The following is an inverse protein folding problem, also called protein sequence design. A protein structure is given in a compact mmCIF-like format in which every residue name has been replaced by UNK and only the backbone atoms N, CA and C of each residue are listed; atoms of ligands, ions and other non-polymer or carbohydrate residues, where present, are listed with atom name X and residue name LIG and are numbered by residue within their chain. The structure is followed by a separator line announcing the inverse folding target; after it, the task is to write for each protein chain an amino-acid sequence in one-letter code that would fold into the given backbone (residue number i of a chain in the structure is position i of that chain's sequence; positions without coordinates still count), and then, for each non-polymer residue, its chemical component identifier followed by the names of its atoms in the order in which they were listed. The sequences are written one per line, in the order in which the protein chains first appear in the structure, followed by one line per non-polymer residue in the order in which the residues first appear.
data_IF_363518549853
#
_entry.id   IF_363518549853
#
_cell.length_a   1.000
_cell.length_b   1.000
_cell.length_c   1.000
_cell.angle_alpha   90.00
_cell.angle_beta   90.00
_cell.angle_gamma   90.00
#
_symmetry.space_group_name_H-M   'P 1'
#
loop_
_entity.id
_entity.type
_entity.pdbx_description
1 polymer ?
#
# COMPACT_ATOMS: atom_id res chain seq x y z
N UNK A 1 5.47 -43.17 -2.12
CA UNK A 1 4.49 -43.15 -3.56
C UNK A 1 4.96 -43.99 -4.88
N UNK A 2 4.34 -44.32 -5.19
CA UNK A 2 4.91 -44.79 -6.86
C UNK A 2 5.68 -43.13 -7.63
N UNK A 3 6.27 -43.40 -8.43
CA UNK A 3 6.78 -42.47 -9.37
C UNK A 3 6.87 -43.03 -10.47
N UNK A 4 6.13 -41.75 -11.23
CA UNK A 4 5.55 -42.46 -12.66
C UNK A 4 6.39 -41.37 -13.73
N UNK A 5 7.32 -41.41 -14.42
CA UNK A 5 7.82 -40.51 -15.34
C UNK A 5 7.01 -39.97 -16.19
N UNK A 6 6.88 -38.78 -16.80
CA UNK A 6 5.87 -38.24 -18.04
C UNK A 6 6.64 -37.47 -18.84
N UNK A 7 6.80 -38.13 -19.95
CA UNK A 7 8.07 -37.38 -20.93
C UNK A 7 7.27 -36.17 -22.09
N UNK A 8 7.89 -35.22 -22.52
CA UNK A 8 7.86 -34.65 -23.48
C UNK A 8 7.46 -35.12 -24.96
N UNK A 9 6.45 -35.04 -25.66
CA UNK A 9 6.17 -35.49 -27.02
C UNK A 9 7.65 -34.66 -27.76
N UNK A 10 8.63 -35.49 -28.29
CA UNK A 10 9.53 -34.98 -29.40
C UNK A 10 9.05 -34.11 -30.15
N UNK A 11 7.79 -34.62 -30.65
CA UNK A 11 7.07 -34.01 -31.93
C UNK A 11 6.74 -32.36 -31.69
N UNK A 12 6.75 -32.27 -30.52
CA UNK A 12 6.11 -31.44 -30.31
C UNK A 12 7.58 -29.90 -29.75
N UNK A 13 8.56 -30.37 -30.13
CA UNK A 13 9.57 -29.21 -29.87
C UNK A 13 10.19 -28.73 -31.47
N UNK A 14 9.85 -29.27 -32.82
CA UNK A 14 10.17 -28.58 -33.93
C UNK A 14 9.53 -28.10 -34.71
N UNK A 15 8.49 -26.82 -33.95
CA UNK A 15 7.79 -26.02 -34.46
C UNK A 15 6.57 -26.06 -35.40
N UNK A 16 5.43 -26.33 -34.63
CA UNK A 16 4.67 -27.47 -34.98
C UNK A 16 3.27 -27.37 -34.83
N UNK A 17 2.33 -28.33 -35.93
CA UNK A 17 0.64 -28.48 -36.26
C UNK A 17 0.04 -28.50 -35.01
N UNK A 18 -1.25 -27.80 -34.74
CA UNK A 18 -1.93 -27.98 -33.71
C UNK A 18 -2.49 -29.58 -33.42
N UNK A 19 -2.76 -30.48 -34.46
CA UNK A 19 -3.03 -31.83 -34.27
C UNK A 19 -1.75 -32.77 -33.48
N UNK A 20 -0.73 -32.22 -33.37
CA UNK A 20 0.12 -33.15 -32.84
C UNK A 20 0.59 -32.29 -31.41
N UNK A 21 0.43 -31.53 -31.30
CA UNK A 21 -0.12 -31.14 -29.58
C UNK A 21 -1.29 -31.91 -29.37
N UNK A 22 -2.57 -32.00 -29.72
CA UNK A 22 -3.42 -32.69 -29.99
C UNK A 22 -3.34 -33.98 -28.88
N UNK A 23 -2.52 -34.88 -30.18
CA UNK A 23 -1.98 -36.17 -29.85
C UNK A 23 -1.38 -36.62 -28.71
N UNK A 24 0.19 -35.56 -28.40
CA UNK A 24 0.37 -35.37 -27.24
C UNK A 24 0.16 -35.10 -26.02
N UNK A 25 -1.05 -34.12 -25.91
CA UNK A 25 -2.45 -34.07 -24.63
C UNK A 25 -2.66 -35.54 -24.42
N UNK A 26 -2.85 -35.95 -25.48
CA UNK A 26 -4.00 -37.46 -25.32
C UNK A 26 -2.97 -38.62 -24.43
N UNK A 27 -1.67 -38.31 -24.82
CA UNK A 27 -0.86 -39.20 -24.48
C UNK A 27 -0.82 -39.05 -22.79
N UNK A 28 -0.15 -37.50 -22.98
CA UNK A 28 0.07 -37.30 -21.15
C UNK A 28 -1.01 -37.47 -20.42
N UNK A 29 -2.24 -37.44 -20.52
CA UNK A 29 -3.44 -37.72 -19.97
C UNK A 29 -3.80 -38.94 -19.94
N UNK A 30 -3.50 -39.44 -20.67
CA UNK A 30 -3.38 -40.97 -20.79
C UNK A 30 -2.52 -41.88 -19.75
N UNK A 31 -1.40 -40.94 -19.73
CA UNK A 31 -0.02 -41.46 -18.99
C UNK A 31 -0.59 -41.26 -17.35
N UNK A 32 -1.39 -39.95 -17.15
CA UNK A 32 -1.31 -39.23 -16.00
C UNK A 32 -2.99 -40.22 -15.22
N UNK A 33 -3.79 -40.62 -16.31
CA UNK A 33 -4.60 -41.64 -15.52
C UNK A 33 -4.52 -42.86 -15.11
N UNK A 34 -3.37 -43.47 -15.98
CA UNK A 34 -2.69 -44.66 -15.88
C UNK A 34 -2.36 -44.00 -14.40
N UNK A 35 -1.19 -43.47 -14.00
CA UNK A 35 -0.15 -43.06 -13.08
C UNK A 35 -1.24 -43.03 -12.12
N UNK A 36 -2.34 -42.45 -11.29
CA UNK A 36 -3.44 -42.15 -10.59
C UNK A 36 -3.92 -43.89 -10.14
N UNK A 37 -4.23 -44.61 -10.98
CA UNK A 37 -4.25 -46.20 -10.44
C UNK A 37 -5.47 -46.40 -9.77
N UNK A 38 -6.26 -47.08 -9.80
CA UNK A 38 -7.68 -47.66 -9.20
C UNK A 38 -8.13 -47.25 -7.96
N UNK A 39 -7.04 -46.60 -6.83
CA UNK A 39 -7.62 -46.31 -5.84
C UNK A 39 -7.89 -45.28 -5.12
N UNK A 40 -8.47 -44.57 -6.55
CA UNK A 40 -9.70 -42.79 -5.87
C UNK A 40 -8.45 -42.09 -5.23
N UNK A 41 -7.58 -42.11 -4.70
CA UNK A 41 -6.50 -41.23 -4.45
C UNK A 41 -5.70 -40.73 -5.33
N UNK A 42 -5.91 -39.24 -5.56
CA UNK A 42 -5.49 -38.69 -6.60
C UNK A 42 -3.76 -38.91 -7.04
N UNK A 43 -3.34 -38.10 -8.10
CA UNK A 43 -2.07 -37.02 -7.42
C UNK A 43 -1.52 -36.57 -6.74
N UNK A 44 -0.57 -36.75 -5.76
CA UNK A 44 -0.16 -36.17 -4.26
C UNK A 44 0.46 -35.23 -5.24
N UNK A 45 1.69 -35.57 -5.50
CA UNK A 45 2.45 -34.48 -6.39
C UNK A 45 2.91 -34.42 -7.52
N UNK A 46 2.84 -33.32 -8.38
CA UNK A 46 3.35 -33.17 -9.78
C UNK A 46 4.98 -32.34 -9.61
N UNK A 47 5.76 -32.92 -10.39
CA UNK A 47 7.41 -32.41 -9.80
C UNK A 47 7.53 -32.48 -11.25
N UNK A 48 8.12 -30.72 -11.83
CA UNK A 48 8.24 -30.16 -12.70
C UNK A 48 9.88 -30.19 -13.20
N UNK A 49 10.78 -30.87 -13.65
CA UNK A 49 12.48 -30.89 -13.50
C UNK A 49 13.11 -30.05 -14.31
N UNK A 50 13.98 -29.77 -14.02
CA UNK A 50 14.70 -28.72 -15.12
C UNK A 50 15.10 -29.27 -16.74
N UNK A 51 14.62 -30.33 -17.24
CA UNK A 51 14.97 -30.98 -18.36
C UNK A 51 13.50 -30.97 -18.98
N UNK A 52 12.14 -30.72 -18.83
CA UNK A 52 11.13 -30.31 -18.99
C UNK A 52 11.08 -29.24 -20.10
N UNK A 53 10.32 -29.54 -21.00
CA UNK A 53 10.51 -28.04 -21.74
C UNK A 53 9.58 -27.32 -21.36
N UNK A 54 9.38 -25.95 -22.47
CA UNK A 54 8.18 -25.15 -22.38
C UNK A 54 6.80 -25.57 -22.88
N UNK A 55 6.80 -26.78 -23.53
CA UNK A 55 5.82 -26.68 -24.21
C UNK A 55 5.26 -28.44 -23.62
N UNK A 56 5.73 -28.86 -22.88
CA UNK A 56 5.47 -29.88 -21.76
C UNK A 56 4.32 -28.97 -20.82
N UNK A 57 5.22 -27.87 -20.84
CA UNK A 57 4.16 -26.68 -19.53
C UNK A 57 2.91 -26.77 -20.09
N UNK A 58 2.80 -26.35 -20.88
CA UNK A 58 1.44 -25.84 -21.80
C UNK A 58 0.66 -27.18 -22.22
N UNK A 59 0.99 -28.34 -22.36
CA UNK A 59 0.19 -29.60 -22.41
C UNK A 59 -0.35 -29.42 -20.94
N UNK A 60 0.55 -29.39 -19.99
CA UNK A 60 0.10 -29.58 -18.55
C UNK A 60 -0.79 -28.80 -17.93
N UNK A 61 -0.54 -27.23 -18.69
CA UNK A 61 -1.09 -25.99 -18.17
C UNK A 61 -2.86 -26.92 -19.17
N UNK A 62 -3.05 -27.18 -20.35
CA UNK A 62 -4.14 -27.17 -21.10
C UNK A 62 -4.84 -28.81 -20.17
N UNK A 63 -4.60 -29.25 -19.97
CA UNK A 63 -5.35 -30.22 -18.89
C UNK A 63 -5.47 -29.90 -17.42
N UNK A 64 -4.59 -29.49 -17.22
CA UNK A 64 -4.69 -29.31 -15.37
C UNK A 64 -6.26 -27.70 -15.62
N UNK A 65 -6.28 -26.60 -16.33
CA UNK A 65 -7.71 -25.72 -16.58
C UNK A 65 -8.33 -26.53 -17.31
N UNK A 66 -9.07 -27.63 -17.04
CA UNK A 66 -10.21 -27.97 -17.34
C UNK A 66 -10.77 -28.48 -15.97
N UNK A 67 -11.31 -28.66 -15.16
CA UNK A 67 -12.23 -28.56 -13.97
C UNK A 67 -11.58 -30.07 -14.02
N UNK A 68 -12.70 -30.94 -14.60
CA UNK A 68 -13.09 -32.30 -14.78
C UNK A 68 -11.52 -33.30 -14.32
N UNK A 69 -10.54 -32.99 -15.69
CA UNK A 69 -8.82 -33.34 -15.62
C UNK A 69 -8.58 -33.47 -14.51
N UNK A 70 -9.01 -31.77 -13.97
CA UNK A 70 -8.25 -31.59 -12.23
C UNK A 70 -8.96 -32.61 -11.59
N UNK A 71 -10.13 -32.23 -11.09
CA UNK A 71 -10.78 -33.06 -9.81
C UNK A 71 -10.35 -34.48 -10.20
N UNK A 72 -10.63 -35.21 -11.03
CA UNK A 72 -10.44 -36.81 -12.19
C UNK A 72 -8.85 -36.79 -11.20
N UNK A 73 -7.41 -36.05 -11.40
CA UNK A 73 -6.16 -36.17 -11.22
C UNK A 73 -5.65 -35.89 -10.12
N UNK A 74 -5.45 -35.14 -9.95
CA UNK A 74 -5.08 -34.62 -8.43
C UNK A 74 -5.85 -35.07 -7.14
N UNK A 75 -5.43 -35.17 -5.90
CA UNK A 75 -6.21 -35.39 -4.49
C UNK A 75 -6.47 -33.67 -4.71
N UNK A 76 -7.92 -33.69 -4.27
CA UNK A 76 -8.77 -32.92 -4.20
C UNK A 76 -8.35 -31.48 -3.10
N UNK A 77 -7.64 -32.37 -1.96
CA UNK A 77 -7.43 -31.08 -1.11
C UNK A 77 -5.96 -31.26 -0.47
N UNK A 78 -5.13 -32.49 -1.29
CA UNK A 78 -3.92 -33.28 -0.80
C UNK A 78 -2.94 -32.98 -1.57
N UNK A 79 -2.86 -31.87 -2.59
CA UNK A 79 -1.79 -32.31 -4.00
C UNK A 79 -0.68 -31.37 -3.91
N UNK A 80 0.47 -31.30 -4.48
CA UNK A 80 1.66 -30.19 -4.63
C UNK A 80 2.00 -30.27 -5.82
N UNK A 81 2.15 -28.88 -6.44
CA UNK A 81 3.10 -29.03 -7.48
C UNK A 81 4.50 -28.32 -7.23
N UNK A 82 6.02 -28.91 -7.59
CA UNK A 82 6.80 -28.35 -7.31
C UNK A 82 7.64 -27.99 -8.52
N UNK A 83 8.46 -26.99 -8.56
CA UNK A 83 9.69 -26.78 -9.78
C UNK A 83 10.60 -26.40 -9.28
N UNK A 84 11.67 -26.75 -9.30
CA UNK A 84 13.32 -26.34 -9.07
C UNK A 84 13.97 -25.98 -10.86
N UNK A 85 14.08 -24.67 -10.26
CA UNK A 85 15.14 -23.54 -11.78
C UNK A 85 16.05 -23.13 -11.81
N UNK A 86 17.52 -22.84 -12.17
CA UNK A 86 18.21 -21.81 -12.28
C UNK A 86 17.39 -20.77 -12.61
N UNK A 87 17.86 -19.55 -11.44
CA UNK A 87 17.06 -18.11 -11.63
C UNK A 87 17.76 -17.62 -12.79
N UNK A 88 17.16 -17.93 -13.76
CA UNK A 88 17.33 -17.56 -15.34
C UNK A 88 15.65 -17.15 -15.58
N UNK A 89 15.65 -15.66 -16.47
CA UNK A 89 14.37 -15.19 -17.30
C UNK A 89 13.88 -16.25 -18.15
N UNK A 90 14.67 -17.27 -18.73
CA UNK A 90 14.12 -18.13 -19.51
C UNK A 90 12.94 -19.57 -18.92
N UNK A 91 13.34 -19.38 -17.69
CA UNK A 91 12.64 -20.47 -17.00
C UNK A 91 11.25 -20.00 -16.17
N UNK A 92 11.13 -18.58 -15.93
CA UNK A 92 10.09 -18.45 -15.56
C UNK A 92 8.58 -18.88 -15.65
N UNK A 93 8.45 -19.75 -16.97
CA UNK A 93 7.30 -20.22 -17.59
C UNK A 93 6.67 -21.06 -16.23
N UNK A 94 7.88 -21.97 -15.85
CA UNK A 94 7.68 -22.87 -14.69
C UNK A 94 6.56 -22.77 -13.86
N UNK A 95 7.12 -21.31 -13.11
CA UNK A 95 6.69 -20.58 -12.08
C UNK A 95 5.72 -19.88 -12.84
N UNK A 96 5.44 -19.05 -13.62
CA UNK A 96 3.74 -18.66 -14.29
C UNK A 96 3.14 -19.77 -14.11
N UNK A 97 3.10 -20.84 -15.15
CA UNK A 97 2.29 -21.90 -14.98
C UNK A 97 1.84 -22.97 -13.31
N UNK A 98 2.63 -23.02 -12.43
CA UNK A 98 2.36 -22.68 -10.95
C UNK A 98 1.45 -21.80 -10.67
N UNK A 99 1.56 -20.32 -10.71
CA UNK A 99 0.84 -19.16 -10.55
C UNK A 99 -0.19 -19.14 -11.61
N UNK A 100 -0.94 -19.57 -12.31
CA UNK A 100 -1.88 -19.54 -13.19
C UNK A 100 -2.70 -20.79 -12.66
N UNK A 101 -2.05 -21.79 -12.43
CA UNK A 101 -3.23 -22.69 -11.76
C UNK A 101 -3.36 -22.38 -10.35
N UNK A 102 -2.62 -21.53 -9.52
CA UNK A 102 -2.97 -21.10 -8.09
C UNK A 102 -4.25 -19.90 -8.17
N UNK A 103 -4.42 -19.25 -9.54
CA UNK A 103 -5.58 -18.28 -9.87
C UNK A 103 -6.73 -18.77 -10.69
N UNK A 104 -6.79 -20.41 -10.96
CA UNK A 104 -7.73 -20.78 -11.92
C UNK A 104 -8.86 -21.47 -10.84
N UNK A 105 -8.09 -22.10 -9.40
CA UNK A 105 -8.73 -22.66 -8.28
C UNK A 105 -10.12 -21.38 -7.47
N UNK A 106 -10.86 -21.64 -7.46
CA UNK A 106 -11.92 -20.83 -6.98
C UNK A 106 -11.94 -20.73 -5.02
N UNK A 107 -10.99 -21.65 -5.08
CA UNK A 107 -11.52 -21.31 -3.45
C UNK A 107 -9.48 -21.44 -3.08
N UNK A 108 -9.49 -20.19 -2.17
CA UNK A 108 -8.38 -19.24 -1.47
C UNK A 108 -8.35 -20.50 -0.07
N UNK A 109 -7.16 -21.34 0.06
CA UNK A 109 -5.89 -21.27 -0.39
C UNK A 109 -4.96 -21.87 -0.68
N UNK A 110 -4.91 -21.83 -2.33
CA UNK A 110 -3.79 -22.70 -2.68
C UNK A 110 -2.40 -21.51 -2.17
N UNK A 111 -1.69 -22.51 -1.27
CA UNK A 111 -0.44 -21.40 -1.31
C UNK A 111 0.76 -21.79 -2.55
N UNK A 112 1.63 -20.66 -2.98
CA UNK A 112 2.61 -20.81 -3.97
C UNK A 112 3.42 -20.19 -2.98
N UNK A 113 4.69 -21.12 -2.85
CA UNK A 113 5.75 -20.63 -1.67
C UNK A 113 7.04 -20.69 -2.63
N UNK A 114 7.60 -19.66 -2.67
CA UNK A 114 9.34 -19.15 -3.22
C UNK A 114 10.39 -19.40 -2.45
N UNK A 115 11.42 -20.13 -2.79
CA UNK A 115 12.20 -20.75 -2.07
C UNK A 115 13.51 -20.18 -2.60
N UNK A 116 14.45 -19.50 -2.17
CA UNK A 116 15.97 -19.13 -2.86
C UNK A 116 16.84 -20.36 -2.17
N UNK A 117 17.08 -20.97 -3.28
CA UNK A 117 18.69 -21.77 -2.70
C UNK A 117 20.05 -21.54 -3.37
N UNK A 118 20.78 -21.63 -2.43
CA UNK A 118 22.41 -21.08 -2.99
C UNK A 118 23.22 -22.28 -2.73
N UNK A 119 24.39 -22.85 -3.23
CA UNK A 119 24.87 -23.81 -3.43
C UNK A 119 26.33 -23.53 -4.03
N UNK A 120 27.71 -22.97 -3.37
CA UNK A 120 28.60 -22.70 -3.66
C UNK A 120 28.49 -21.60 -5.09
N UNK A 121 28.20 -20.65 -4.55
CA UNK A 121 27.83 -19.28 -4.89
C UNK A 121 26.33 -19.58 -6.48
N UNK A 122 25.49 -20.79 -6.99
CA UNK A 122 24.77 -20.50 -7.65
C UNK A 122 23.46 -20.68 -6.84
N UNK A 123 22.56 -19.96 -7.58
CA UNK A 123 21.25 -19.43 -7.09
C UNK A 123 20.42 -20.46 -7.42
N UNK A 124 19.30 -21.63 -7.26
CA UNK A 124 18.47 -21.73 -7.61
C UNK A 124 16.87 -21.78 -7.12
N UNK A 125 15.86 -21.38 -7.80
CA UNK A 125 14.57 -21.22 -7.13
C UNK A 125 13.54 -22.49 -6.81
N UNK A 126 13.23 -22.67 -5.90
CA UNK A 126 12.48 -23.65 -5.60
C UNK A 126 10.90 -23.48 -5.37
N UNK A 127 10.18 -23.39 -6.18
CA UNK A 127 8.66 -22.87 -6.16
C UNK A 127 7.64 -24.11 -5.74
N UNK A 128 7.14 -24.14 -4.79
CA UNK A 128 5.99 -25.41 -4.28
C UNK A 128 4.56 -24.57 -4.27
N UNK A 129 3.92 -24.83 -5.43
CA UNK A 129 2.42 -24.87 -5.28
C UNK A 129 1.68 -25.87 -4.28
N UNK A 130 0.91 -25.27 -3.31
CA UNK A 130 0.41 -26.71 -2.39
C UNK A 130 -1.29 -26.34 -2.09
N UNK A 131 -2.20 -27.34 -2.48
CA UNK A 131 -3.26 -27.33 -1.68
C UNK A 131 -3.64 -27.66 -0.65
N UNK A 132 -2.96 -28.19 0.02
CA UNK A 132 -3.02 -28.87 1.82
C UNK A 132 -3.74 -27.87 2.48
N UNK A 133 -4.86 -28.07 2.81
CA UNK A 133 -5.50 -26.80 4.53
C UNK A 133 -4.49 -27.03 5.53
N UNK A 134 -3.70 -27.75 5.92
CA UNK A 134 -2.96 -27.86 7.37
C UNK A 134 -1.85 -27.45 6.49
N UNK A 135 -0.84 -26.98 5.75
CA UNK A 135 0.03 -26.45 5.49
C UNK A 135 0.23 -25.40 6.13
N UNK A 136 0.46 -25.43 7.29
CA UNK A 136 0.84 -23.60 7.99
C UNK A 136 2.16 -23.34 7.52
N UNK A 137 2.66 -21.88 7.79
CA UNK A 137 3.74 -21.47 7.31
C UNK A 137 5.24 -21.90 8.05
N UNK A 138 4.58 -22.67 8.90
CA UNK A 138 5.63 -23.80 10.13
C UNK A 138 6.27 -24.97 9.58
N UNK A 139 5.30 -25.34 8.51
CA UNK A 139 6.15 -26.58 7.32
C UNK A 139 7.10 -26.03 6.27
N UNK A 140 7.31 -24.98 6.09
CA UNK A 140 7.86 -24.12 4.59
C UNK A 140 9.11 -23.84 6.09
N UNK A 141 8.94 -23.48 6.78
CA UNK A 141 10.20 -22.77 7.85
C UNK A 141 10.94 -24.52 8.43
N UNK A 142 9.65 -25.41 8.59
CA UNK A 142 10.85 -26.63 8.42
C UNK A 142 11.59 -27.28 7.63
N UNK A 143 11.04 -27.04 6.34
CA UNK A 143 11.53 -27.43 4.77
C UNK A 143 12.60 -26.70 4.85
N UNK A 144 12.94 -25.61 4.86
CA UNK A 144 13.76 -24.42 5.06
C UNK A 144 15.13 -24.93 5.84
N UNK A 145 14.74 -25.81 6.98
CA UNK A 145 15.46 -26.02 7.97
C UNK A 145 16.24 -26.98 7.49
N UNK A 146 15.32 -28.04 7.21
CA UNK A 146 16.16 -29.96 6.30
C UNK A 146 16.77 -29.51 5.37
N UNK A 147 16.26 -28.42 4.33
CA UNK A 147 17.24 -28.05 3.37
C UNK A 147 18.43 -27.72 3.59
N UNK A 148 18.41 -26.85 4.69
CA UNK A 148 20.04 -25.87 5.28
C UNK A 148 21.00 -26.94 5.81
N UNK A 149 20.26 -28.11 6.63
CA UNK A 149 20.97 -29.34 7.14
C UNK A 149 21.69 -30.11 5.67
N UNK A 150 20.62 -30.69 5.36
CA UNK A 150 20.90 -31.35 4.09
C UNK A 150 22.18 -30.76 3.14
N UNK A 151 22.02 -29.15 2.58
CA UNK A 151 22.76 -29.13 1.77
C UNK A 151 24.43 -28.54 2.03
N UNK A 152 24.45 -28.30 4.09
CA UNK A 152 25.83 -28.30 4.69
C UNK A 152 26.56 -29.39 4.82
N UNK A 153 26.03 -30.77 4.78
CA UNK A 153 27.04 -31.73 4.06
C UNK A 153 27.43 -31.63 3.13
N UNK A 154 27.28 -31.24 1.66
CA UNK A 154 27.92 -30.98 0.72
C UNK A 154 28.94 -29.38 0.43
N UNK A 155 28.07 -28.41 1.70
CA UNK A 155 28.90 -27.11 0.86
C UNK A 155 28.16 -26.06 2.54
N UNK A 156 29.60 -26.20 3.63
CA UNK A 156 29.09 -25.48 4.21
C UNK A 156 29.01 -23.97 3.78
N UNK A 157 28.63 -23.26 2.99
CA UNK A 157 28.08 -22.02 2.84
C UNK A 157 26.96 -22.00 2.09
N UNK A 158 26.11 -23.22 1.64
CA UNK A 158 25.08 -23.49 1.47
C UNK A 158 24.08 -22.61 2.27
N UNK A 159 22.71 -22.34 1.58
CA UNK A 159 21.52 -21.79 2.07
C UNK A 159 20.42 -21.94 1.42
N UNK A 160 19.55 -22.32 2.62
CA UNK A 160 17.98 -21.89 1.25
C UNK A 160 17.15 -21.27 2.94
N UNK A 161 16.19 -20.43 1.78
CA UNK A 161 15.45 -19.16 2.34
C UNK A 161 14.25 -19.27 1.78
N UNK A 162 12.75 -19.09 2.54
CA UNK A 162 11.40 -18.87 1.76
C UNK A 162 11.62 -17.52 2.13
N UNK A 163 11.46 -16.41 1.09
CA UNK A 163 11.17 -15.74 0.32
C UNK A 163 10.25 -14.90 0.28
N UNK A 164 9.19 -15.76 -0.32
CA UNK A 164 7.74 -15.35 -0.57
C UNK A 164 6.85 -16.53 -0.39
N UNK A 165 5.61 -16.22 -0.10
CA UNK A 165 4.62 -17.32 -0.18
C UNK A 165 3.19 -16.69 -0.07
N UNK A 166 2.95 -16.55 -1.35
CA UNK A 166 1.00 -15.96 -1.89
C UNK A 166 0.32 -17.37 -2.25
N UNK A 167 -0.99 -16.45 -1.78
CA UNK A 167 -2.24 -17.05 -1.23
C UNK A 167 -1.86 -17.66 0.29
N UNK A 168 -3.10 -18.49 0.96
CA UNK A 168 -2.71 -18.81 2.37
C UNK A 168 -3.36 -18.27 3.34
N UNK A 169 -3.18 -16.82 3.08
CA UNK A 169 -3.44 -16.17 4.69
C UNK A 169 -4.51 -16.46 5.16
N UNK A 170 -5.96 -17.22 4.11
CA UNK A 170 -7.13 -16.86 4.91
C UNK A 170 -7.51 -18.42 4.49
N UNK A 171 -8.03 -19.24 5.50
CA UNK A 171 -8.53 -20.23 5.23
C UNK A 171 -10.35 -19.81 4.11
N UNK A 172 -10.52 -20.69 3.52
CA UNK A 172 -11.90 -20.34 2.32
C UNK A 172 -13.02 -20.50 3.78
N UNK A 173 -13.38 -19.79 4.24
CA UNK A 173 -14.66 -19.94 4.84
C UNK A 173 -16.40 -19.72 4.13
N UNK A 174 -16.81 -20.80 3.48
CA UNK A 174 -17.84 -21.37 2.68
C UNK A 174 -18.99 -20.15 3.52
N UNK A 175 -19.13 -20.04 4.79
CA UNK A 175 -20.08 -19.23 5.43
C UNK A 175 -19.31 -18.10 6.24
N UNK A 176 -18.42 -16.96 5.22
CA UNK A 176 -17.85 -16.12 5.89
C UNK A 176 -18.74 -15.01 6.80
N UNK A 177 -19.00 -15.17 7.99
CA UNK A 177 -19.64 -14.17 8.88
C UNK A 177 -19.00 -13.40 9.29
N UNK A 178 -18.07 -12.21 8.93
CA UNK A 178 -17.17 -11.19 9.60
C UNK A 178 -17.80 -10.18 10.59
N UNK A 179 -17.41 -10.51 12.02
CA UNK A 179 -18.11 -9.53 12.72
C UNK A 179 -17.70 -8.28 12.47
N UNK A 180 -18.51 -7.35 12.35
CA UNK A 180 -18.64 -6.15 12.31
C UNK A 180 -18.02 -5.42 13.20
N UNK A 181 -17.15 -4.83 13.24
CA UNK A 181 -16.71 -3.47 14.61
C UNK A 181 -17.21 -2.41 13.74
N UNK A 182 -18.81 -1.76 14.20
CA UNK A 182 -19.10 -0.48 13.97
C UNK A 182 -18.49 0.37 15.42
N UNK A 183 -18.43 1.68 15.19
CA UNK A 183 -17.74 2.55 15.78
C UNK A 183 -18.25 2.20 17.47
N UNK A 184 -19.40 1.80 18.05
CA UNK A 184 -19.87 2.04 19.23
C UNK A 184 -19.16 0.57 20.12
N UNK A 185 -18.44 -0.05 19.00
CA UNK A 185 -18.14 -1.37 19.38
C UNK A 185 -16.97 -0.59 20.08
N UNK A 186 -16.11 0.61 19.84
CA UNK A 186 -14.93 1.09 20.52
C UNK A 186 -15.56 1.48 22.01
N UNK A 187 -14.64 1.99 22.89
CA UNK A 187 -14.66 2.74 23.87
C UNK A 187 -14.35 4.12 23.26
N UNK A 188 -15.60 5.21 23.68
CA UNK A 188 -14.75 6.58 23.32
C UNK A 188 -13.74 7.63 24.38
N UNK A 189 -14.02 6.79 25.14
CA UNK A 189 -13.26 7.44 26.36
C UNK A 189 -11.90 8.05 26.06
N UNK A 190 -11.27 7.15 25.69
CA UNK A 190 -9.80 7.78 24.95
C UNK A 190 -9.58 8.71 24.02
N UNK A 191 -10.87 8.45 23.10
CA UNK A 191 -11.05 9.63 22.19
C UNK A 191 -11.49 11.23 22.75
N UNK A 192 -12.36 10.87 23.79
CA UNK A 192 -13.15 11.96 25.03
C UNK A 192 -12.01 12.72 25.42
N UNK A 193 -11.17 11.85 26.08
CA UNK A 193 -10.04 12.20 27.21
C UNK A 193 -8.90 12.99 26.40
N UNK A 194 -8.39 12.71 25.09
CA UNK A 194 -7.67 13.29 24.27
C UNK A 194 -8.17 14.65 23.92
N UNK A 195 -9.67 14.72 23.30
CA UNK A 195 -10.22 15.64 22.84
C UNK A 195 -10.49 16.77 24.17
N UNK A 196 -10.87 16.71 25.12
CA UNK A 196 -10.64 17.93 26.03
C UNK A 196 -9.33 17.87 26.81
N UNK A 197 -8.46 17.46 26.33
CA UNK A 197 -7.17 17.85 27.02
C UNK A 197 -6.51 18.69 25.71
N UNK A 198 -7.19 19.05 24.60
CA UNK A 198 -6.72 20.24 23.00
C UNK A 198 -7.00 21.46 23.92
N UNK A 199 -5.59 21.75 23.73
CA UNK A 199 -5.27 22.83 24.16
C UNK A 199 -4.77 24.04 22.67
N UNK A 200 -5.63 25.36 22.10
CA UNK A 200 -4.90 26.02 21.06
C UNK A 200 -4.38 26.72 21.93
N UNK A 201 -2.75 26.95 21.73
CA UNK A 201 -1.72 27.60 22.04
C UNK A 201 -1.12 29.11 20.78
N UNK A 202 -2.29 28.82 19.46
CA UNK A 202 -1.78 29.75 18.50
C UNK A 202 -2.51 29.12 17.32
N UNK A 203 -2.16 29.95 16.21
CA UNK A 203 -3.32 30.05 14.78
C UNK A 203 -2.05 30.50 13.55
N UNK A 204 -2.26 29.47 12.74
CA UNK A 204 -1.42 29.97 11.68
C UNK A 204 -1.97 29.68 10.43
N UNK A 205 -2.04 30.54 9.89
CA UNK A 205 -1.77 30.96 8.22
C UNK A 205 -0.80 31.18 7.21
N UNK A 206 -1.33 30.57 6.14
CA UNK A 206 -0.32 30.64 5.04
C UNK A 206 -1.49 30.79 4.10
N UNK A 207 -0.82 31.93 3.71
CA UNK A 207 -1.62 32.73 2.76
C UNK A 207 -0.59 33.14 1.30
N UNK A 208 -1.14 32.66 0.04
CA UNK A 208 -0.18 32.77 -0.90
C UNK A 208 -0.60 33.81 -2.24
N UNK A 209 -0.11 34.53 -2.61
CA UNK A 209 -0.36 35.66 -3.55
C UNK A 209 -0.19 35.74 -5.17
N UNK A 210 -0.27 35.82 -6.08
CA UNK A 210 -0.12 35.90 -7.07
C UNK A 210 0.05 36.73 -8.16
N UNK A 211 1.15 37.40 -8.69
CA UNK A 211 0.45 38.19 -9.70
C UNK A 211 -0.31 38.07 -11.10
N UNK A 212 -1.39 38.87 -11.18
CA UNK A 212 -2.18 38.71 -12.19
C UNK A 212 -1.85 38.45 -13.93
N UNK A 213 -2.20 38.41 -14.77
CA UNK A 213 -1.50 38.13 -15.93
C UNK A 213 -1.28 39.75 -16.63
N UNK A 214 -2.13 40.58 -16.29
CA UNK A 214 -2.24 41.79 -16.55
C UNK A 214 -1.28 43.19 -15.42
N UNK A 215 -0.84 42.35 -14.24
CA UNK A 215 -0.41 43.22 -13.54
C UNK A 215 0.64 43.59 -13.55
N UNK A 216 0.65 44.86 -12.36
CA UNK A 216 2.20 45.43 -12.77
C UNK A 216 3.57 44.70 -11.85
N UNK A 217 4.94 45.17 -12.41
CA UNK A 217 5.55 43.96 -11.56
C UNK A 217 5.86 44.59 -10.65
N UNK A 218 6.18 43.85 -9.69
CA UNK A 218 6.09 43.85 -7.75
C UNK A 218 7.72 44.12 -7.97
N UNK A 219 8.45 45.43 -6.98
CA UNK A 219 9.62 45.31 -6.98
C UNK A 219 10.27 45.02 -5.58
N UNK A 220 11.30 44.82 -5.03
CA UNK A 220 11.49 44.45 -3.45
C UNK A 220 11.07 45.50 -2.83
N UNK A 221 11.14 47.00 -3.01
CA UNK A 221 10.67 48.30 -1.96
C UNK A 221 9.58 48.45 -2.32
N UNK A 222 8.78 47.86 -3.19
CA UNK A 222 7.60 47.74 -3.25
C UNK A 222 6.75 46.78 -2.61
N UNK A 223 7.31 45.41 -2.30
CA UNK A 223 7.00 44.40 -1.41
C UNK A 223 7.27 44.58 0.17
N UNK A 224 8.01 45.17 0.14
CA UNK A 224 8.57 46.01 1.66
C UNK A 224 8.08 46.71 2.04
N UNK A 225 7.73 47.93 1.80
CA UNK A 225 6.15 48.70 1.19
C UNK A 225 5.17 48.63 1.18
N UNK A 226 4.19 47.23 1.07
CA UNK A 226 3.21 46.57 1.60
C UNK A 226 3.17 46.09 2.55
N UNK A 227 4.48 45.82 2.83
CA UNK A 227 4.20 44.94 4.36
C UNK A 227 4.86 45.87 5.50
N UNK A 228 5.21 46.84 5.31
CA UNK A 228 5.48 48.11 6.25
C UNK A 228 4.11 49.06 6.43
N UNK A 229 3.42 49.28 5.04
CA UNK A 229 1.92 49.53 5.35
C UNK A 229 1.14 49.49 6.30
N UNK A 230 0.85 47.76 6.41
CA UNK A 230 -0.04 47.38 7.60
C UNK A 230 0.64 46.84 8.90
N UNK A 231 1.31 46.76 8.68
CA UNK A 231 2.32 46.55 10.26
C UNK A 231 2.15 47.86 10.90
N UNK A 232 1.04 48.14 11.83
CA UNK A 232 0.86 49.16 12.82
C UNK A 232 2.49 49.40 13.53
N UNK A 233 2.83 50.46 13.12
CA UNK A 233 4.08 51.12 13.88
C UNK A 233 4.35 51.06 14.99
N UNK A 234 3.93 50.18 15.95
CA UNK A 234 4.32 50.03 17.83
C UNK A 234 4.37 48.45 17.81
N UNK A 235 3.65 47.61 16.77
CA UNK A 235 3.72 46.16 17.03
C UNK A 235 4.89 45.05 16.19
N UNK A 236 5.57 45.61 15.45
CA UNK A 236 6.53 45.24 14.46
C UNK A 236 7.55 45.89 14.02
N UNK A 237 8.61 44.75 14.70
CA UNK A 237 10.06 44.97 14.37
C UNK A 237 10.20 44.06 13.12
N UNK A 238 10.69 44.83 11.84
CA UNK A 238 11.44 43.81 10.49
C UNK A 238 12.49 43.88 10.66
N UNK A 239 12.80 42.58 10.46
CA UNK A 239 14.57 42.45 9.71
C UNK A 239 14.10 42.28 7.81
N UNK A 240 14.36 43.17 7.11
CA UNK A 240 14.34 42.32 5.61
C UNK A 240 15.52 42.32 5.07
N UNK A 241 15.29 41.01 4.80
CA UNK A 241 16.60 40.37 3.86
C UNK A 241 16.30 40.60 2.20
N UNK A 242 17.26 41.26 1.45
CA UNK A 242 17.17 41.30 -0.22
C UNK A 242 18.27 40.55 -0.47
N UNK A 243 19.42 39.70 -0.12
CA UNK A 243 20.26 38.80 -0.13
C UNK A 243 19.83 37.39 -0.96
N UNK A 244 18.73 37.32 -1.04
CA UNK A 244 18.08 35.77 -1.82
C UNK A 244 17.60 36.16 -2.52
N UNK A 245 18.52 35.70 -3.72
CA UNK A 245 18.26 35.78 -5.35
C UNK A 245 17.90 37.36 -5.71
N UNK A 246 16.71 37.26 -6.36
CA UNK A 246 15.80 38.62 -6.99
C UNK A 246 14.84 38.89 -6.38
N UNK A 247 15.00 37.93 -4.82
CA UNK A 247 13.78 38.06 -3.98
C UNK A 247 13.59 38.84 -2.77
N UNK A 248 12.78 39.17 -1.76
CA UNK A 248 13.00 39.26 -0.36
C UNK A 248 12.25 38.55 0.70
N UNK A 249 13.19 38.99 1.42
CA UNK A 249 12.26 38.30 2.60
C UNK A 249 11.91 39.17 4.07
N UNK A 250 10.75 39.10 4.41
CA UNK A 250 10.87 40.28 5.41
C UNK A 250 10.14 39.14 6.78
N UNK A 251 10.97 39.47 8.06
CA UNK A 251 10.82 38.75 9.41
C UNK A 251 10.37 39.56 10.16
N UNK A 252 9.39 39.24 11.04
CA UNK A 252 8.66 39.78 12.24
C UNK A 252 8.47 38.92 13.26
N UNK A 253 9.07 39.31 14.60
CA UNK A 253 8.97 38.42 15.77
C UNK A 253 8.47 39.88 16.75
N UNK A 254 7.37 39.43 17.45
CA UNK A 254 6.54 39.75 18.28
C UNK A 254 5.94 39.53 19.59
N UNK A 255 5.79 40.26 20.86
CA UNK A 255 4.93 39.07 21.63
C UNK A 255 3.40 38.50 21.78
N UNK A 256 3.04 39.20 20.43
CA UNK A 256 1.84 39.06 19.63
C UNK A 256 1.75 37.13 18.84
N UNK A 257 2.95 37.35 18.03
CA UNK A 257 2.92 36.32 17.26
C UNK A 257 4.26 36.63 15.70
N UNK A 258 4.22 35.58 15.41
CA UNK A 258 5.19 36.38 13.78
C UNK A 258 4.62 36.25 12.55
N UNK A 259 5.32 37.22 11.44
CA UNK A 259 5.45 37.15 10.27
C UNK A 259 6.55 36.56 9.29
N UNK A 260 6.31 35.82 8.62
CA UNK A 260 7.42 35.72 7.93
C UNK A 260 6.68 35.80 6.55
N UNK A 261 7.01 37.01 5.55
CA UNK A 261 6.45 37.26 3.78
C UNK A 261 8.46 37.17 3.50
N UNK A 262 7.32 36.36 2.31
CA UNK A 262 8.37 35.75 1.56
C UNK A 262 8.06 36.54 0.05
N UNK A 263 8.88 37.19 -0.70
CA UNK A 263 8.77 37.39 -2.33
C UNK A 263 9.74 36.64 -3.41
N UNK A 264 9.23 36.22 -4.17
CA UNK A 264 10.61 35.49 -4.91
C UNK A 264 11.47 36.01 -6.12
N UNK A 265 11.03 37.59 -6.35
CA UNK A 265 12.12 38.46 -7.09
C UNK A 265 10.97 38.24 -8.45
N UNK A 266 9.50 37.88 -9.06
CA UNK A 266 8.92 38.09 -9.61
C UNK A 266 7.57 38.20 -9.34
N UNK A 267 6.89 36.94 -9.30
CA UNK A 267 4.92 36.82 -9.73
C UNK A 267 4.65 36.61 -8.17
N UNK A 268 5.28 35.67 -7.49
CA UNK A 268 4.97 34.86 -6.33
C UNK A 268 5.17 35.54 -4.60
N UNK A 269 4.09 35.66 -3.89
CA UNK A 269 4.32 35.98 -2.50
C UNK A 269 3.61 35.13 -1.49
N UNK A 270 4.36 34.52 -0.49
CA UNK A 270 3.76 33.71 0.52
C UNK A 270 3.88 34.73 1.75
N UNK A 271 2.88 34.64 2.73
CA UNK A 271 2.55 35.37 4.09
C UNK A 271 2.37 33.97 4.96
N UNK A 272 3.74 33.32 6.25
CA UNK A 272 3.59 32.84 7.22
C UNK A 272 2.98 33.63 8.32
N UNK A 273 1.62 33.75 9.10
CA UNK A 273 1.75 34.26 9.82
C UNK A 273 1.26 33.42 10.87
N UNK A 274 1.91 33.79 12.07
CA UNK A 274 1.32 32.95 13.12
C UNK A 274 1.45 34.16 14.52
N UNK A 275 0.23 33.56 15.34
CA UNK A 275 -0.13 33.75 16.49
C UNK A 275 -0.52 33.27 17.47
N UNK A 276 0.36 33.83 18.74
CA UNK A 276 0.85 33.21 19.95
C UNK A 276 -1.11 33.27 20.46
N UNK A 277 -2.15 33.85 20.62
CA UNK A 277 -3.05 33.32 20.90
C UNK A 277 -4.36 32.81 19.04
N UNK A 278 -5.44 32.08 19.50
CA UNK A 278 -5.96 31.61 18.24
C UNK A 278 -7.30 32.64 17.70
N UNK A 279 -6.73 34.17 17.97
CA UNK A 279 -7.00 35.09 17.17
C UNK A 279 -6.90 35.24 15.68
N UNK A 280 -8.36 34.61 15.23
CA UNK A 280 -8.67 34.49 13.66
C UNK A 280 -8.95 36.11 13.15
N UNK A 281 -9.28 36.76 13.73
CA UNK A 281 -10.10 38.16 13.11
C UNK A 281 -8.65 39.27 13.55
N UNK A 282 -7.21 38.84 14.22
CA UNK A 282 -6.39 39.40 13.53
C UNK A 282 -5.54 38.93 12.39
N UNK A 283 -5.62 37.99 12.29
CA UNK A 283 -5.24 37.35 10.61
C UNK A 283 -6.16 37.94 9.25
N UNK A 284 -7.50 37.73 9.81
CA UNK A 284 -8.47 38.37 8.66
C UNK A 284 -7.88 39.52 8.39
N UNK A 285 -8.15 40.57 9.13
CA UNK A 285 -8.07 41.78 9.50
C UNK A 285 -6.46 41.83 8.67
N UNK A 286 -5.16 41.50 9.06
CA UNK A 286 -3.92 41.62 8.46
C UNK A 286 -3.85 40.94 6.55
N UNK A 287 -4.74 40.13 6.62
CA UNK A 287 -4.30 39.51 4.95
C UNK A 287 -5.93 40.52 3.96
N UNK A 288 -6.72 40.90 4.98
CA UNK A 288 -7.63 42.01 4.21
C UNK A 288 -7.14 43.49 3.68
N UNK A 289 -6.12 43.74 4.79
CA UNK A 289 -5.34 44.80 4.79
C UNK A 289 -4.86 44.24 3.39
N UNK A 290 -4.09 43.87 3.81
CA UNK A 290 -2.44 43.17 2.66
C UNK A 290 -3.07 43.12 0.74
N UNK A 291 -4.50 42.69 1.19
CA UNK A 291 -5.01 42.16 -0.11
C UNK A 291 -5.52 43.51 -0.82
N UNK A 292 -5.75 44.25 0.09
CA UNK A 292 -6.47 45.67 -0.13
C UNK A 292 -5.15 46.87 -0.58
N UNK A 293 -3.96 46.62 -0.36
CA UNK A 293 -3.07 47.62 -0.54
C UNK A 293 -2.43 46.88 -1.86
N UNK A 294 -2.12 45.66 -1.86
CA UNK A 294 -1.79 44.90 -3.01
C UNK A 294 -2.72 45.05 -4.31
N UNK A 295 -3.72 45.45 -4.61
CA UNK A 295 -4.53 45.66 -4.99
C UNK A 295 -4.36 45.99 -7.19
N UNK A 296 -4.23 44.80 -8.21
CA UNK A 296 -4.02 45.26 -8.95
C UNK A 296 -2.46 45.02 -9.21
N UNK A 297 -1.28 43.94 -8.39
CA UNK A 297 -0.42 44.03 -8.37
C UNK A 297 -0.23 42.23 -7.74
N UNK A 298 -1.44 41.69 -6.74
CA UNK A 298 -0.99 41.15 -6.63
C UNK A 298 -2.62 40.18 -6.74
N UNK A 299 -3.24 38.85 -6.47
CA UNK A 299 -4.25 38.28 -5.79
C UNK A 299 -3.90 37.45 -5.12
N UNK A 300 -5.36 36.85 -3.99
CA UNK A 300 -5.25 36.12 -3.35
C UNK A 300 -5.31 34.19 -3.89
N UNK A 301 -4.40 33.54 -4.30
CA UNK A 301 -4.71 32.51 -4.89
C UNK A 301 -4.75 31.36 -3.76
N UNK A 302 -4.36 31.01 -2.45
CA UNK A 302 -4.25 30.20 -1.66
C UNK A 302 -4.27 30.58 0.26
N UNK A 303 -5.31 30.00 0.94
CA UNK A 303 -5.09 30.48 2.22
C UNK A 303 -5.24 28.85 2.84
N UNK A 304 -4.30 28.82 3.87
CA UNK A 304 -4.57 27.83 4.55
C UNK A 304 -4.35 27.95 6.00
N UNK A 305 -4.83 27.46 7.11
CA UNK A 305 -5.10 28.29 8.06
C UNK A 305 -4.71 26.75 9.06
N UNK A 306 -3.96 26.40 10.42
CA UNK A 306 -3.75 25.50 11.16
C UNK A 306 -3.47 26.07 12.38
N UNK A 307 -4.45 25.37 13.11
CA UNK A 307 -4.57 24.99 14.80
C UNK A 307 -3.03 24.79 14.97
N UNK A 308 -2.44 25.73 15.90
CA UNK A 308 -1.03 25.30 16.86
C UNK A 308 -1.16 24.90 18.39
N UNK A 309 -0.72 24.04 19.17
CA UNK A 309 -0.54 23.54 20.42
C UNK A 309 -0.74 22.07 20.80
N UNK A 310 -1.18 21.47 21.89
CA UNK A 310 -0.97 20.27 22.80
C UNK A 310 -2.60 19.80 22.20
N UNK A 311 -2.01 18.17 22.26
CA UNK A 311 -3.00 17.33 22.22
C UNK A 311 -3.01 16.14 21.22
N UNK A 312 -1.87 16.45 20.53
CA UNK A 312 -2.05 14.97 19.31
C UNK A 312 -2.56 15.35 17.93
N UNK A 313 -3.69 15.79 18.09
CA UNK A 313 -4.61 16.04 17.30
C UNK A 313 -5.37 17.46 17.86
N UNK A 314 -5.08 18.45 17.06
CA UNK A 314 -5.40 19.99 17.03
C UNK A 314 -6.61 20.38 16.30
N UNK A 315 -7.42 21.21 17.09
CA UNK A 315 -8.37 21.80 16.21
C UNK A 315 -8.37 23.21 16.65
N UNK A 316 -8.82 24.42 15.87
CA UNK A 316 -9.31 25.50 16.27
C UNK A 316 -10.37 25.67 17.35
N UNK A 317 -10.28 26.61 18.47
CA UNK A 317 -11.00 27.49 19.57
C UNK A 317 -12.80 27.46 18.61
N UNK A 318 -12.90 27.42 18.03
CA UNK A 318 -14.65 27.62 17.45
C UNK A 318 -14.72 26.30 17.41
N UNK A 319 -13.79 25.01 17.13
CA UNK A 319 -14.09 23.66 17.26
C UNK A 319 -14.44 22.91 18.40
N UNK A 320 -13.46 23.86 19.28
CA UNK A 320 -13.68 23.16 21.05
C UNK A 320 -14.63 23.45 21.57
N UNK A 321 -16.01 24.54 21.07
CA UNK A 321 -17.07 25.09 21.75
C UNK A 321 -18.22 24.53 21.06
N UNK A 322 -18.44 23.56 20.98
CA UNK A 322 -19.74 22.73 20.51
C UNK A 322 -20.62 22.94 21.90
N UNK A 323 -21.22 24.21 22.17
CA UNK A 323 -22.26 24.39 23.33
C UNK A 323 -23.36 23.66 22.04
N UNK A 324 -23.64 22.27 22.49
CA UNK A 324 -25.00 21.79 21.79
C UNK A 324 -24.17 20.50 20.46
N UNK A 325 -24.01 19.65 21.58
CA UNK A 325 -24.28 18.17 20.15
C UNK A 325 -25.87 18.64 19.91
N UNK A 326 -26.61 19.06 19.10
CA UNK A 326 -27.56 19.37 18.20
C UNK A 326 -27.13 18.33 17.19
N UNK A 327 -26.09 17.47 16.99
CA UNK A 327 -26.03 16.34 16.57
C UNK A 327 -26.21 15.88 15.09
N UNK A 328 -25.64 14.58 15.09
CA UNK A 328 -26.11 13.46 13.39
C UNK A 328 -26.99 12.26 14.15
N UNK A 329 -27.62 13.04 15.72
CA UNK A 329 -27.98 11.81 16.42
C UNK A 329 -29.40 11.76 17.34
N UNK A 330 -29.96 13.46 17.14
CA UNK A 330 -30.99 13.91 17.59
C UNK A 330 -32.28 13.18 16.89
N UNK A 331 -32.08 12.02 16.72
CA UNK A 331 -33.71 11.61 17.01
C UNK A 331 -33.69 10.53 18.26
N UNK A 332 -34.33 10.82 19.65
CA UNK A 332 -35.10 10.19 20.49
C UNK A 332 -36.18 11.36 20.53
N UNK A 333 -37.62 10.80 20.61
CA UNK A 333 -38.40 11.89 21.08
C UNK A 333 -39.05 10.97 22.46
N UNK A 334 -38.34 10.75 23.40
CA UNK A 334 -39.34 10.50 24.86
C UNK A 334 -38.51 11.08 26.07
N UNK A 335 -39.31 11.82 26.74
CA UNK A 335 -39.24 11.95 27.96
C UNK A 335 -40.50 12.38 28.90
N UNK A 336 -41.30 11.26 29.11
CA UNK A 336 -42.50 11.87 30.06
C UNK A 336 -41.93 11.17 31.55
N UNK A 337 -41.80 12.29 32.33
CA UNK A 337 -41.08 12.46 33.64
C UNK A 337 -42.09 11.98 34.89
N UNK A 338 -43.29 11.72 34.62
CA UNK A 338 -44.42 11.23 35.31
C UNK A 338 -44.97 9.70 35.56
N UNK A 339 -43.70 8.98 35.88
CA UNK A 339 -44.31 7.32 36.89
C UNK A 339 -42.92 7.09 36.97
N UNK A 340 -43.19 7.04 38.25
CA UNK A 340 -42.48 5.65 39.09
C UNK A 340 -40.55 5.59 39.59
#
# INVERSE_FOLDING_TARGET
GKVVPVWACPEVAAGVSFDKMIECEDQVLATLTEARGHAGDGIEVILLDESAPYEMGQILDSILSIEFHRDMLVSENEHYMVSLAPKLESEDWRKNLLEHYRLEELYDPIKLTKMEITVSGATMELVILSNDHETGFKRYKSLEEKLVAALSEVDAEASAEVVAVTGGMFLFQEDYDPRYYPHDDYDPKPGLDQWAAQKPLGRKAVVQFDKPEEGTALDAKSFVSLIDSIAEKDLYQFEVYTTVGEGAVVVSDTDAGSLVATWDGRDHVDLNIFMHDDSEEVIEAFVKEFSTLAEGKLNMGLRDDFPRGTGRVMNFKSDLSYAGLSSITEREPYVDLDKL
#
